data_IF_634266490569
#
_entry.id   IF_634266490569
#
_cell.length_a   1.000
_cell.length_b   1.000
_cell.length_c   1.000
_cell.angle_alpha   90.00
_cell.angle_beta   90.00
_cell.angle_gamma   90.00
#
_symmetry.space_group_name_H-M   'P 1'
#
loop_
_entity.id
_entity.type
_entity.pdbx_description
1 polymer ?
#
# COMPACT_ATOMS: atom_id res chain seq x y z
N UNK A 1 -16.48 -11.56 66.24
CA UNK A 1 -17.10 -11.35 64.98
C UNK A 1 -16.59 -10.10 64.13
N UNK A 2 -15.05 -10.31 63.55
CA UNK A 2 -14.54 -9.21 62.34
C UNK A 2 -14.72 -9.56 61.14
N UNK A 3 -15.34 -9.73 60.18
CA UNK A 3 -15.80 -9.76 59.02
C UNK A 3 -16.47 -8.71 58.42
N UNK A 4 -15.89 -7.75 57.67
CA UNK A 4 -16.73 -7.30 55.83
C UNK A 4 -15.62 -5.96 55.76
N UNK A 5 -14.61 -6.01 55.43
CA UNK A 5 -13.31 -5.52 54.92
C UNK A 5 -12.92 -5.54 53.55
N UNK A 6 -13.12 -6.58 53.00
CA UNK A 6 -12.81 -7.11 51.80
C UNK A 6 -13.77 -7.40 51.04
N UNK A 7 -14.95 -7.20 51.36
CA UNK A 7 -15.87 -6.91 50.49
C UNK A 7 -16.20 -6.08 49.28
N UNK A 8 -15.91 -5.01 50.13
CA UNK A 8 -15.66 -3.33 49.27
C UNK A 8 -14.84 -2.90 48.16
N UNK A 9 -13.76 -3.41 48.54
CA UNK A 9 -12.59 -3.65 47.29
C UNK A 9 -13.12 -4.56 46.40
N UNK A 10 -13.45 -5.73 46.48
CA UNK A 10 -13.69 -6.37 45.66
C UNK A 10 -15.04 -6.30 44.56
N UNK A 11 -15.71 -5.51 45.21
CA UNK A 11 -17.01 -4.68 44.19
C UNK A 11 -16.31 -3.94 43.51
N UNK A 12 -16.02 -2.98 44.55
CA UNK A 12 -14.92 -1.57 42.98
C UNK A 12 -14.46 -2.36 41.86
N UNK A 13 -13.55 -3.37 41.84
CA UNK A 13 -12.62 -3.97 40.97
C UNK A 13 -13.94 -4.58 39.87
N UNK A 14 -14.87 -5.26 40.63
CA UNK A 14 -16.04 -5.90 39.60
C UNK A 14 -16.63 -4.52 39.01
N UNK A 15 -17.09 -3.80 39.30
CA UNK A 15 -17.58 -2.49 38.97
C UNK A 15 -16.80 -1.68 37.84
N UNK A 16 -15.56 -1.64 37.98
CA UNK A 16 -14.13 -0.73 36.87
C UNK A 16 -14.30 -2.23 36.16
N UNK A 17 -14.35 -3.19 35.90
CA UNK A 17 -14.03 -3.95 34.80
C UNK A 17 -15.39 -4.16 33.84
N UNK A 18 -16.28 -3.98 34.54
CA UNK A 18 -18.18 -3.72 33.92
C UNK A 18 -17.66 -2.36 33.16
N UNK A 19 -17.04 -1.38 33.44
CA UNK A 19 -17.34 -0.13 32.86
C UNK A 19 -16.18 -0.31 31.64
N UNK A 20 -15.43 -1.14 31.82
CA UNK A 20 -14.38 -1.00 30.60
C UNK A 20 -15.01 -1.88 29.34
N UNK A 21 -15.85 -2.52 29.77
CA UNK A 21 -16.23 -3.62 28.52
C UNK A 21 -17.89 -2.84 27.72
N UNK A 22 -18.11 -1.61 28.67
CA UNK A 22 -19.35 -0.92 27.68
C UNK A 22 -18.60 0.02 26.62
N UNK A 23 -17.74 0.85 26.67
CA UNK A 23 -17.25 2.05 25.93
C UNK A 23 -16.67 0.82 24.05
N UNK A 24 -16.68 -0.41 24.62
CA UNK A 24 -16.27 -0.83 22.95
C UNK A 24 -17.53 -1.00 22.41
N UNK A 25 -18.58 -1.98 23.29
CA UNK A 25 -19.59 -1.98 22.39
C UNK A 25 -20.71 -0.77 21.57
N UNK A 26 -20.39 0.69 22.45
CA UNK A 26 -21.41 1.52 22.42
C UNK A 26 -20.73 2.56 20.86
N UNK A 27 -19.45 2.00 20.26
CA UNK A 27 -19.24 2.42 19.34
C UNK A 27 -19.42 1.88 18.01
N UNK A 28 -19.90 0.58 17.91
CA UNK A 28 -20.64 0.15 17.18
C UNK A 28 -21.71 0.35 16.96
N UNK A 29 -22.52 0.45 17.95
CA UNK A 29 -23.88 1.23 17.89
C UNK A 29 -24.13 2.81 17.06
N UNK A 30 -22.62 3.30 17.20
CA UNK A 30 -22.44 4.73 16.49
C UNK A 30 -22.47 4.65 15.64
N UNK A 31 -21.85 3.34 14.98
CA UNK A 31 -22.18 3.46 13.26
C UNK A 31 -23.80 4.36 12.62
N UNK A 32 -23.83 5.21 12.15
CA UNK A 32 -24.68 5.91 11.33
C UNK A 32 -24.91 4.66 10.03
N UNK A 33 -26.36 4.47 10.34
CA UNK A 33 -27.09 3.78 9.42
C UNK A 33 -26.88 4.00 7.58
N UNK A 34 -26.31 5.59 7.67
CA UNK A 34 -26.16 5.99 6.33
C UNK A 34 -24.86 5.81 5.69
N UNK A 35 -25.40 5.23 4.45
CA UNK A 35 -24.12 5.46 3.42
C UNK A 35 -23.23 6.50 3.42
N UNK A 36 -21.65 5.97 3.02
CA UNK A 36 -20.74 6.79 3.17
C UNK A 36 -19.67 6.70 2.09
N UNK A 37 -19.59 7.99 1.67
CA UNK A 37 -18.26 8.16 0.62
C UNK A 37 -16.89 7.35 0.70
N UNK A 38 -16.38 6.34 0.10
CA UNK A 38 -14.86 5.82 0.07
C UNK A 38 -14.46 6.56 -1.17
N UNK A 39 -12.92 6.88 -0.60
CA UNK A 39 -12.06 7.89 -1.63
C UNK A 39 -10.78 7.05 -1.40
N UNK A 40 -10.19 6.26 -2.49
CA UNK A 40 -8.65 5.70 -2.42
C UNK A 40 -8.27 6.91 -3.97
N UNK A 41 -7.71 7.37 -3.62
CA UNK A 41 -7.01 8.42 -4.73
C UNK A 41 -5.51 8.68 -4.20
N UNK A 42 -4.66 8.68 -5.18
CA UNK A 42 -3.20 8.55 -5.38
C UNK A 42 -2.53 9.86 -6.32
N UNK A 43 -2.86 10.93 -6.05
CA UNK A 43 -1.92 11.90 -7.03
C UNK A 43 -0.44 12.03 -6.79
N UNK A 44 0.22 11.98 -7.60
CA UNK A 44 2.12 11.90 -7.82
C UNK A 44 2.27 10.67 -8.13
N UNK A 45 1.43 9.55 -8.99
CA UNK A 45 2.06 8.49 -9.23
C UNK A 45 2.57 8.60 -10.41
N UNK A 46 1.79 9.46 -11.55
CA UNK A 46 2.01 9.40 -12.79
C UNK A 46 1.69 10.42 -13.72
N UNK A 47 1.40 11.23 -14.45
CA UNK A 47 1.22 12.51 -15.16
C UNK A 47 -0.95 12.34 -14.92
N UNK A 48 -1.37 10.86 -14.96
CA UNK A 48 -2.88 11.11 -14.79
C UNK A 48 -2.90 10.40 -13.30
N UNK A 49 -3.98 11.62 -12.33
CA UNK A 49 -4.53 11.28 -11.11
C UNK A 49 -6.14 10.52 -11.60
N UNK A 50 -6.61 9.18 -11.35
CA UNK A 50 -7.79 8.38 -11.16
C UNK A 50 -8.28 9.06 -9.92
N UNK A 51 -9.74 9.32 -10.38
CA UNK A 51 -10.11 9.56 -9.15
C UNK A 51 -11.44 8.57 -8.61
N UNK A 52 -11.19 7.32 -7.86
CA UNK A 52 -11.93 6.26 -7.07
C UNK A 52 -12.96 6.85 -6.27
N UNK A 53 -13.75 6.91 -5.93
CA UNK A 53 -14.65 7.20 -5.24
C UNK A 53 -16.44 6.60 -5.27
N UNK A 54 -16.29 5.94 -4.26
CA UNK A 54 -17.71 4.94 -3.99
C UNK A 54 -18.14 5.25 -3.04
N UNK A 55 -19.37 4.82 -2.79
CA UNK A 55 -20.70 4.78 -1.54
C UNK A 55 -20.58 3.20 -1.38
N UNK A 56 -20.12 3.75 0.22
CA UNK A 56 -20.66 1.99 0.92
C UNK A 56 -21.58 2.18 1.73
N UNK A 57 -22.38 1.20 1.50
CA UNK A 57 -23.41 1.15 2.72
C UNK A 57 -23.56 0.07 3.05
N UNK A 58 -24.26 0.63 4.95
CA UNK A 58 -24.01 -0.56 6.02
C UNK A 58 -24.26 -2.31 5.33
N UNK A 59 -24.38 -3.08 5.94
CA UNK A 59 -24.80 -4.43 5.98
C UNK A 59 -25.89 -4.67 6.26
N UNK A 60 -26.99 -5.16 5.95
CA UNK A 60 -28.44 -4.99 6.87
C UNK A 60 -29.58 -4.29 6.10
N UNK A 61 -28.98 -2.88 5.75
CA UNK A 61 -30.61 -2.25 4.80
C UNK A 61 -30.65 -2.24 3.36
N UNK A 62 -30.18 -3.49 2.85
CA UNK A 62 -30.84 -3.85 1.76
C UNK A 62 -31.84 -3.31 1.64
N UNK A 63 -32.77 -2.82 1.87
CA UNK A 63 -33.74 -2.39 1.74
C UNK A 63 -34.59 -0.62 2.01
N UNK A 64 -33.31 0.52 2.19
CA UNK A 64 -33.69 1.57 2.11
C UNK A 64 -32.53 2.15 0.91
N UNK A 65 -33.03 1.75 -0.25
CA UNK A 65 -32.69 2.56 -1.77
C UNK A 65 -33.65 4.34 -1.55
N UNK A 66 -33.06 4.16 -0.77
CA UNK A 66 -32.69 6.02 -0.95
C UNK A 66 -31.57 6.64 -1.89
N UNK A 67 -31.77 6.76 -3.12
CA UNK A 67 -30.34 6.84 -4.13
C UNK A 67 -29.97 7.60 -3.87
N UNK A 68 -28.86 6.79 -3.28
CA UNK A 68 -27.44 7.96 -2.61
C UNK A 68 -26.66 7.94 -3.73
N UNK A 69 -26.44 9.29 -4.20
CA UNK A 69 -25.54 9.68 -5.22
C UNK A 69 -24.34 10.37 -4.96
N UNK A 70 -23.38 10.20 -5.73
CA UNK A 70 -22.50 11.90 -5.81
C UNK A 70 -22.56 12.98 -7.15
N UNK A 71 -23.14 14.22 -6.77
CA UNK A 71 -23.64 14.61 -7.62
C UNK A 71 -22.51 16.05 -7.83
N UNK A 72 -21.37 16.18 -6.56
CA UNK A 72 -19.82 17.33 -6.69
C UNK A 72 -19.22 16.80 -6.56
N UNK A 73 -17.96 16.54 -7.25
CA UNK A 73 -16.59 16.19 -7.14
C UNK A 73 -15.53 17.48 -6.81
N UNK A 74 -14.81 18.25 -6.39
CA UNK A 74 -13.69 19.29 -7.18
C UNK A 74 -12.50 18.90 -5.90
N UNK A 75 -11.72 18.85 -7.09
CA UNK A 75 -10.40 19.16 -6.11
C UNK A 75 -9.38 20.53 -6.88
N UNK A 76 -8.66 20.87 -5.43
CA UNK A 76 -7.86 22.73 -5.68
C UNK A 76 -6.30 21.77 -5.56
N UNK A 77 -5.51 22.61 -6.40
CA UNK A 77 -4.19 22.22 -6.14
C UNK A 77 -3.65 23.86 -6.06
N UNK A 78 -2.77 23.79 -4.62
CA UNK A 78 -2.31 25.40 -4.03
C UNK A 78 -3.50 26.21 -3.93
N UNK A 79 -4.57 26.31 -4.08
CA UNK A 79 -6.37 26.19 -3.79
C UNK A 79 -6.45 27.01 -5.03
N UNK A 80 -6.09 26.36 -6.28
CA UNK A 80 -6.60 26.73 -7.51
C UNK A 80 -7.30 25.57 -7.86
N UNK A 81 -8.13 25.88 -8.54
CA UNK A 81 -9.30 24.28 -9.48
C UNK A 81 -8.55 23.54 -9.85
N UNK A 82 -8.56 21.99 -10.16
CA UNK A 82 -8.08 21.56 -11.05
C UNK A 82 -9.16 21.02 -11.71
N UNK A 83 -8.81 20.53 -13.11
CA UNK A 83 -9.97 20.46 -14.28
C UNK A 83 -10.42 18.53 -14.01
N UNK A 84 -11.06 18.68 -13.90
CA UNK A 84 -11.76 16.97 -13.83
C UNK A 84 -12.41 16.75 -15.30
N UNK A 85 -11.74 15.58 -16.03
CA UNK A 85 -12.68 14.84 -16.71
C UNK A 85 -13.09 13.65 -16.58
N UNK A 86 -13.98 13.13 -17.35
CA UNK A 86 -14.76 11.99 -17.61
C UNK A 86 -14.38 11.24 -18.52
N UNK A 87 -13.72 9.59 -18.31
CA UNK A 87 -13.38 9.36 -19.35
C UNK A 87 -14.83 8.54 -20.09
N UNK A 88 -14.56 9.33 -21.35
CA UNK A 88 -15.36 8.53 -22.63
C UNK A 88 -15.63 7.38 -23.25
N UNK A 89 -14.25 6.94 -22.97
CA UNK A 89 -13.38 6.08 -24.05
C UNK A 89 -12.10 6.19 -24.51
N UNK A 90 -11.97 7.45 -24.47
CA UNK A 90 -10.77 7.88 -25.16
C UNK A 90 -9.73 7.56 -24.59
N UNK A 91 -9.39 7.63 -23.60
CA UNK A 91 -8.19 7.66 -22.30
C UNK A 91 -8.06 6.00 -21.98
N UNK A 92 -7.76 5.36 -22.85
CA UNK A 92 -6.65 4.04 -22.83
C UNK A 92 -6.21 4.29 -21.63
N UNK A 93 -6.89 2.81 -20.80
CA UNK A 93 -6.56 2.05 -19.48
C UNK A 93 -7.43 2.53 -18.55
N UNK A 94 -8.24 3.21 -18.44
CA UNK A 94 -9.42 3.81 -17.80
C UNK A 94 -10.30 3.39 -18.00
N UNK A 95 -11.57 2.44 -17.40
CA UNK A 95 -12.95 2.45 -17.43
C UNK A 95 -13.75 3.70 -17.46
N UNK A 96 -14.33 3.40 -18.42
CA UNK A 96 -15.58 4.10 -19.08
C UNK A 96 -16.58 4.79 -18.25
N UNK A 97 -16.53 6.30 -17.77
CA UNK A 97 -17.37 6.88 -16.91
C UNK A 97 -16.38 7.36 -15.38
N UNK A 98 -14.88 6.68 -15.35
CA UNK A 98 -14.43 7.30 -14.48
C UNK A 98 -13.88 8.58 -14.72
N UNK A 99 -13.84 9.50 -13.10
CA UNK A 99 -12.99 10.64 -13.34
C UNK A 99 -11.73 10.33 -13.03
N UNK A 100 -11.11 11.68 -13.89
CA UNK A 100 -9.25 11.72 -13.61
C UNK A 100 -8.80 13.71 -14.21
N UNK A 101 -7.69 13.23 -13.58
CA UNK A 101 -6.97 14.76 -14.54
C UNK A 101 -5.95 14.23 -14.77
N UNK A 102 -5.57 14.90 -15.90
CA UNK A 102 -4.04 15.07 -16.65
C UNK A 102 -3.21 15.85 -16.16
N UNK A 103 -3.78 16.64 -14.97
CA UNK A 103 -2.59 17.98 -14.51
C UNK A 103 -1.72 17.47 -13.85
N UNK A 104 -0.51 17.13 -14.05
CA UNK A 104 0.72 17.21 -12.55
C UNK A 104 0.80 17.89 -11.79
N UNK A 105 0.92 16.98 -10.73
CA UNK A 105 1.57 18.06 -9.43
C UNK A 105 2.44 17.93 -8.96
N UNK A 106 3.37 19.31 -8.92
CA UNK A 106 4.65 18.87 -8.58
C UNK A 106 4.80 18.62 -7.12
N UNK A 107 6.49 18.49 -6.85
CA UNK A 107 6.18 17.92 -4.81
C UNK A 107 6.16 19.71 -4.41
N UNK A 108 5.71 19.22 -3.17
CA UNK A 108 5.43 20.38 -2.34
C UNK A 108 3.78 20.95 -2.60
N UNK A 109 3.56 20.43 -3.77
CA UNK A 109 1.54 21.13 -3.86
C UNK A 109 0.90 20.40 -2.94
N UNK A 110 0.32 21.78 -2.41
CA UNK A 110 -1.04 21.11 -1.47
C UNK A 110 -2.54 20.79 -2.31
N UNK A 111 -2.84 19.39 -2.03
CA UNK A 111 -4.09 19.15 -2.62
C UNK A 111 -4.91 19.15 -1.64
N UNK A 112 -6.50 19.40 -1.92
CA UNK A 112 -7.44 19.20 -1.37
C UNK A 112 -8.76 18.99 -2.12
N UNK A 113 -9.57 18.04 -1.64
CA UNK A 113 -10.82 17.59 -2.25
C UNK A 113 -12.01 17.54 -1.58
N UNK A 114 -12.84 17.92 -2.11
CA UNK A 114 -14.41 17.25 -1.59
C UNK A 114 -15.13 16.77 -2.39
N UNK A 115 -16.44 15.74 -2.01
CA UNK A 115 -17.19 15.53 -2.13
C UNK A 115 -18.95 15.69 -1.81
N UNK A 116 -19.55 15.70 -2.77
CA UNK A 116 -21.18 15.79 -1.85
C UNK A 116 -22.16 14.94 -2.99
N UNK A 117 -23.00 14.59 -2.20
CA UNK A 117 -24.47 14.26 -3.07
C UNK A 117 -25.80 13.97 -2.07
N UNK A 118 -26.31 13.43 -2.73
CA UNK A 118 -28.00 13.32 -1.93
C UNK A 118 -27.60 11.72 -1.02
N UNK A 119 -28.16 12.05 -0.21
CA UNK A 119 -28.39 10.90 0.91
C UNK A 119 -26.98 10.61 1.96
N UNK A 120 -25.90 11.36 1.33
CA UNK A 120 -24.66 10.88 2.29
C UNK A 120 -24.09 11.75 2.37
N UNK A 121 -23.17 11.98 3.92
CA UNK A 121 -22.49 13.05 4.56
C UNK A 121 -21.55 13.67 3.05
N UNK A 122 -21.26 14.65 3.13
CA UNK A 122 -20.36 15.39 2.55
C UNK A 122 -18.44 15.05 2.79
N UNK A 123 -17.96 14.46 2.02
CA UNK A 123 -16.50 14.06 2.40
C UNK A 123 -15.32 14.79 1.93
N UNK A 124 -14.31 15.47 2.93
CA UNK A 124 -13.34 15.85 2.52
C UNK A 124 -11.98 14.95 2.80
N UNK A 125 -11.03 15.89 2.35
CA UNK A 125 -9.48 15.50 2.62
C UNK A 125 -9.20 16.26 1.63
N UNK A 126 -7.43 16.12 2.48
CA UNK A 126 -6.54 16.93 2.09
C UNK A 126 -4.69 15.97 2.25
N UNK A 127 -3.94 16.64 1.30
CA UNK A 127 -2.92 15.84 0.92
C UNK A 127 -1.84 16.66 0.12
N UNK A 128 -0.63 16.48 0.65
CA UNK A 128 0.86 17.19 -0.56
C UNK A 128 1.18 16.01 -0.73
N UNK A 129 2.03 16.56 -1.87
CA UNK A 129 2.83 15.54 -2.73
C UNK A 129 4.18 15.55 -2.24
N UNK A 130 5.09 14.30 -1.83
CA UNK A 130 6.08 14.71 -1.12
C UNK A 130 7.53 15.19 -1.96
N UNK A 131 8.10 15.43 -1.37
CA UNK A 131 9.60 15.99 -2.17
C UNK A 131 10.20 14.96 -3.06
N UNK A 132 10.74 14.50 -3.66
CA UNK A 132 11.51 13.38 -4.76
C UNK A 132 12.40 12.35 -3.69
N UNK A 133 12.63 11.21 -3.91
CA UNK A 133 13.51 10.83 -2.64
C UNK A 133 14.78 10.99 -2.90
N UNK A 134 15.62 11.42 -1.69
CA UNK A 134 17.32 11.81 -1.91
C UNK A 134 18.04 11.41 -2.68
N UNK A 135 19.29 11.96 -2.96
CA UNK A 135 20.13 11.41 -3.82
C UNK A 135 20.77 9.80 -2.67
N UNK A 136 20.68 8.53 -3.95
CA UNK A 136 20.70 7.46 -3.15
C UNK A 136 22.71 6.47 -4.11
N UNK A 137 22.41 5.67 -3.10
CA UNK A 137 23.74 4.53 -3.82
C UNK A 137 22.74 2.88 -3.35
N UNK A 138 22.71 2.35 -4.40
CA UNK A 138 22.61 0.84 -4.73
C UNK A 138 23.88 0.07 -5.32
N UNK A 139 23.47 -0.73 -4.05
CA UNK A 139 24.61 -1.96 -4.45
C UNK A 139 24.09 -3.37 -4.26
N UNK A 140 24.45 -3.79 -5.06
CA UNK A 140 23.93 -5.30 -5.37
C UNK A 140 24.78 -6.36 -5.20
N UNK A 141 24.32 -7.68 -4.34
CA UNK A 141 25.00 -8.90 -4.02
C UNK A 141 24.67 -10.32 -4.34
N UNK A 142 24.81 -11.03 -4.68
CA UNK A 142 24.39 -12.27 -4.12
C UNK A 142 24.93 -13.43 -3.81
N UNK A 143 23.37 -13.79 -2.60
CA UNK A 143 23.57 -13.91 -1.80
C UNK A 143 22.61 -15.26 -1.38
N UNK A 144 23.05 -16.25 -0.08
CA UNK A 144 22.10 -17.50 0.04
C UNK A 144 21.18 -17.21 1.30
N UNK A 145 20.08 -17.61 1.06
CA UNK A 145 18.91 -17.40 1.86
C UNK A 145 18.71 -18.72 2.85
N UNK A 146 18.54 -19.08 3.37
CA UNK A 146 17.98 -20.32 4.11
C UNK A 146 16.92 -21.13 3.83
N UNK A 147 16.77 -21.90 3.50
CA UNK A 147 15.64 -22.76 2.51
C UNK A 147 14.38 -22.66 3.84
N UNK A 148 14.65 -22.70 5.32
CA UNK A 148 13.91 -22.35 5.93
C UNK A 148 13.10 -20.83 6.21
N UNK A 149 13.55 -19.70 5.37
CA UNK A 149 13.13 -18.44 5.44
C UNK A 149 11.76 -18.43 4.17
N UNK A 150 12.27 -19.62 3.26
CA UNK A 150 11.82 -19.57 2.26
C UNK A 150 10.11 -20.25 2.83
N UNK A 151 8.71 -20.07 2.50
CA UNK A 151 8.21 -21.14 2.12
C UNK A 151 7.91 -22.20 1.67
N UNK A 152 8.85 -23.66 2.11
CA UNK A 152 8.33 -24.84 1.02
C UNK A 152 6.99 -24.46 0.04
N UNK A 153 7.29 -24.33 -1.40
CA UNK A 153 6.60 -24.35 -2.25
C UNK A 153 6.51 -25.75 -2.75
N UNK A 154 5.22 -26.51 -3.02
CA UNK A 154 5.03 -27.47 -3.72
C UNK A 154 5.41 -27.39 -5.01
N UNK A 155 6.55 -28.13 -5.43
CA UNK A 155 6.73 -28.60 -6.83
C UNK A 155 4.99 -29.04 -7.36
N UNK A 156 5.06 -28.85 -9.14
CA UNK A 156 4.16 -29.68 -9.13
C UNK A 156 3.51 -30.97 -9.04
N UNK A 157 4.57 -32.17 -8.96
CA UNK A 157 4.62 -33.21 -8.39
C UNK A 157 4.11 -33.37 -6.69
N UNK A 158 4.02 -32.06 -6.10
CA UNK A 158 3.42 -32.14 -4.75
C UNK A 158 4.54 -32.41 -3.66
N UNK A 159 5.65 -32.39 -4.24
CA UNK A 159 6.89 -33.20 -3.21
C UNK A 159 7.33 -31.23 -3.15
N UNK A 160 7.66 -30.94 -1.58
CA UNK A 160 8.25 -30.04 -0.83
C UNK A 160 10.07 -30.15 -1.48
N UNK A 161 10.88 -29.07 -2.53
CA UNK A 161 12.16 -28.97 -3.17
C UNK A 161 12.44 -28.09 -1.99
N UNK A 162 13.00 -28.19 -0.81
CA UNK A 162 13.81 -27.33 -0.37
C UNK A 162 15.07 -26.59 -1.29
N UNK A 163 14.36 -26.22 -2.37
CA UNK A 163 15.54 -25.19 -3.68
C UNK A 163 16.09 -24.03 -2.93
N UNK A 164 16.79 -23.60 -2.15
CA UNK A 164 17.61 -22.27 -2.26
C UNK A 164 17.34 -21.36 -3.46
N UNK A 165 16.55 -20.66 -3.50
CA UNK A 165 16.65 -19.94 -4.54
C UNK A 165 17.86 -19.17 -4.62
N UNK A 166 18.33 -18.50 -6.26
CA UNK A 166 19.08 -17.47 -6.02
C UNK A 166 18.62 -16.07 -5.69
N UNK A 167 19.08 -15.25 -4.88
CA UNK A 167 18.79 -14.14 -4.09
C UNK A 167 19.74 -13.20 -3.80
N UNK A 168 19.32 -12.06 -4.96
CA UNK A 168 19.97 -10.54 -4.63
C UNK A 168 19.57 -9.82 -3.60
N UNK A 169 20.84 -9.58 -2.99
CA UNK A 169 20.56 -8.70 -1.72
C UNK A 169 21.22 -7.52 -2.31
N UNK A 170 19.75 -5.94 -2.14
CA UNK A 170 20.40 -5.02 -2.49
C UNK A 170 20.69 -4.23 -1.43
N UNK A 171 21.67 -3.38 -0.92
CA UNK A 171 21.62 -2.41 -0.25
C UNK A 171 21.37 -0.93 -0.77
N UNK A 172 20.58 -0.44 -0.20
CA UNK A 172 20.42 0.85 -0.72
C UNK A 172 20.37 1.89 0.12
N UNK A 173 21.56 3.02 0.28
CA UNK A 173 21.76 4.38 0.61
C UNK A 173 21.74 5.36 0.64
N UNK A 174 21.04 6.48 1.42
CA UNK A 174 20.80 7.27 1.03
C UNK A 174 21.14 8.40 2.32
N UNK A 175 21.26 10.03 2.08
CA UNK A 175 20.61 11.06 3.79
C UNK A 175 19.64 11.42 3.92
N UNK A 176 18.91 11.19 4.79
CA UNK A 176 17.35 11.95 5.43
C UNK A 176 17.40 13.05 5.53
N UNK A 177 16.26 13.87 5.16
CA UNK A 177 15.97 15.35 5.75
C UNK A 177 15.60 14.94 7.50
N UNK A 178 16.71 15.72 8.47
CA UNK A 178 16.39 16.38 9.78
C UNK A 178 14.87 17.15 9.95
N UNK A 179 14.34 17.67 9.00
CA UNK A 179 13.32 18.90 8.86
C UNK A 179 11.96 18.60 9.19
N UNK A 180 12.00 17.17 8.54
CA UNK A 180 10.76 16.36 7.91
C UNK A 180 10.81 15.30 8.73
N UNK A 181 9.72 14.54 9.27
CA UNK A 181 9.18 12.95 9.17
C UNK A 181 8.89 12.36 8.06
N UNK A 182 9.88 11.89 7.31
CA UNK A 182 9.45 11.17 5.72
C UNK A 182 9.13 9.66 6.01
N UNK A 183 8.65 9.29 5.00
CA UNK A 183 8.04 8.09 4.51
C UNK A 183 8.42 7.42 3.41
N UNK A 184 8.57 6.62 3.24
CA UNK A 184 9.56 6.07 2.20
C UNK A 184 9.33 4.66 1.38
N UNK A 185 9.34 4.39 0.46
CA UNK A 185 8.78 2.90 -0.71
C UNK A 185 10.00 2.89 -1.40
N UNK A 186 10.24 1.18 -1.73
CA UNK A 186 11.14 0.72 -2.50
C UNK A 186 10.06 -0.64 -3.42
N UNK A 187 10.14 -0.02 -5.02
CA UNK A 187 9.27 -1.33 -5.39
C UNK A 187 10.89 -1.50 -6.03
N UNK A 188 10.77 -3.05 -6.50
CA UNK A 188 11.03 -3.16 -7.46
C UNK A 188 10.43 -4.56 -8.18
N UNK A 189 10.63 -4.23 -10.06
CA UNK A 189 9.36 -4.20 -10.46
C UNK A 189 10.10 -5.32 -11.66
N UNK A 190 9.85 -6.47 -11.32
CA UNK A 190 10.54 -7.48 -12.61
C UNK A 190 10.04 -7.57 -13.82
N UNK A 191 10.37 -7.19 -14.72
CA UNK A 191 10.05 -6.80 -15.98
C UNK A 191 10.79 -8.31 -17.00
N UNK A 192 10.00 -9.18 -17.38
CA UNK A 192 10.34 -10.38 -18.37
C UNK A 192 10.18 -9.77 -19.95
N UNK A 193 11.42 -9.43 -20.25
CA UNK A 193 11.36 -9.28 -21.79
C UNK A 193 11.40 -10.34 -23.00
N UNK A 194 10.43 -10.36 -23.57
CA UNK A 194 10.40 -11.27 -24.82
C UNK A 194 10.90 -11.01 -25.77
N UNK A 195 11.49 -12.15 -26.19
CA UNK A 195 12.38 -11.81 -27.59
C UNK A 195 12.05 -12.71 -28.27
N UNK A 196 12.05 -13.06 -29.93
CA UNK A 196 11.52 -13.68 -31.04
C UNK A 196 12.49 -13.42 -31.96
N UNK A 197 13.24 -14.69 -32.30
CA UNK A 197 14.07 -14.28 -33.69
C UNK A 197 15.21 -13.53 -32.91
N UNK A 198 15.63 -12.70 -32.08
CA UNK A 198 16.46 -11.97 -31.24
C UNK A 198 16.25 -10.50 -31.01
N UNK A 199 14.75 -10.28 -31.47
CA UNK A 199 14.21 -9.24 -31.76
C UNK A 199 12.94 -9.03 -30.28
N UNK A 200 13.10 -7.93 -29.93
CA UNK A 200 11.75 -7.42 -28.57
C UNK A 200 10.83 -7.69 -29.02
N UNK A 201 10.01 -8.43 -28.62
CA UNK A 201 8.58 -8.39 -28.88
C UNK A 201 7.01 -8.47 -28.10
N UNK A 202 7.85 -7.93 -26.45
CA UNK A 202 7.07 -7.71 -25.55
C UNK A 202 7.50 -7.59 -24.22
N UNK A 203 7.27 -6.89 -23.41
CA UNK A 203 7.72 -6.75 -22.05
C UNK A 203 5.95 -7.10 -21.19
N UNK A 204 6.81 -8.22 -20.62
CA UNK A 204 5.55 -8.47 -19.17
C UNK A 204 5.62 -8.40 -18.21
N UNK A 205 5.39 -7.40 -17.56
CA UNK A 205 5.76 -7.23 -15.97
C UNK A 205 4.90 -8.36 -14.83
N UNK A 206 6.14 -8.77 -14.19
CA UNK A 206 5.65 -9.71 -13.43
C UNK A 206 5.79 -9.11 -11.77
N UNK A 207 4.86 -10.15 -10.76
CA UNK A 207 5.03 -9.44 -9.74
C UNK A 207 6.19 -10.12 -9.10
N UNK A 208 6.36 -8.99 -8.19
CA UNK A 208 7.55 -9.03 -7.24
C UNK A 208 7.36 -10.38 -5.94
N UNK A 209 8.89 -10.76 -6.07
CA UNK A 209 9.16 -11.85 -5.21
C UNK A 209 10.21 -11.00 -4.04
N UNK A 210 9.85 -10.14 -2.78
CA UNK A 210 10.47 -9.94 -2.25
C UNK A 210 11.20 -11.47 -0.96
N UNK A 211 11.81 -11.34 -0.19
CA UNK A 211 12.34 -12.32 0.99
C UNK A 211 12.16 -11.64 2.13
N UNK A 212 11.34 -12.09 2.82
CA UNK A 212 10.77 -11.88 4.29
C UNK A 212 11.91 -12.28 5.12
N UNK A 213 13.09 -11.56 5.75
CA UNK A 213 13.74 -11.97 6.87
C UNK A 213 12.87 -12.28 8.02
N UNK A 214 12.89 -13.39 8.31
CA UNK A 214 11.97 -14.29 9.32
C UNK A 214 10.84 -14.25 9.41
N UNK A 215 9.64 -15.70 8.91
CA UNK A 215 8.34 -16.22 9.25
C UNK A 215 8.39 -16.50 10.36
N UNK A 216 7.94 -15.38 11.09
CA UNK A 216 6.97 -15.71 12.40
C UNK A 216 6.21 -14.13 12.06
N UNK A 217 4.87 -14.43 11.73
CA UNK A 217 3.67 -13.65 11.33
C UNK A 217 3.11 -12.76 13.01
N UNK A 218 4.17 -12.52 13.98
CA UNK A 218 3.54 -12.15 15.17
C UNK A 218 4.33 -11.88 15.88
N UNK A 219 5.76 -12.01 15.60
CA UNK A 219 7.35 -10.89 16.08
C UNK A 219 6.81 -9.65 15.82
N UNK A 220 6.06 -8.92 16.68
CA UNK A 220 5.99 -7.39 16.64
C UNK A 220 7.53 -7.30 17.22
N UNK A 221 8.32 -7.80 16.41
CA UNK A 221 9.83 -7.37 17.20
C UNK A 221 11.03 -6.88 15.93
N UNK A 222 11.21 -5.92 16.68
CA UNK A 222 12.43 -5.11 15.80
C UNK A 222 12.67 -4.47 14.62
N UNK A 223 11.98 -5.14 13.90
CA UNK A 223 11.65 -4.30 11.76
C UNK A 223 10.09 -3.97 11.62
N UNK A 224 9.86 -3.41 12.68
CA UNK A 224 8.40 -2.65 12.66
C UNK A 224 8.30 -1.39 11.67
N UNK A 225 9.87 -1.29 11.22
CA UNK A 225 9.92 -0.11 10.28
C UNK A 225 10.19 -0.25 8.58
N UNK A 226 9.57 -1.71 8.87
CA UNK A 226 9.91 -2.47 7.30
C UNK A 226 9.06 -3.26 6.95
N UNK A 227 8.09 -3.04 6.05
CA UNK A 227 6.76 -3.51 5.73
C UNK A 227 6.24 -3.79 4.03
N UNK A 228 5.64 -4.27 3.82
CA UNK A 228 5.63 -4.90 2.55
C UNK A 228 4.06 -4.84 2.25
N UNK A 229 3.69 -3.70 1.41
CA UNK A 229 2.39 -3.58 1.09
C UNK A 229 2.25 -3.92 -0.18
N UNK A 230 0.53 -4.58 -0.71
CA UNK A 230 -0.01 -4.63 -1.63
C UNK A 230 -1.23 -3.75 -2.07
N UNK A 231 -0.70 -2.71 -3.17
CA UNK A 231 -1.95 -1.78 -3.20
C UNK A 231 -2.97 -2.07 -3.79
N UNK A 232 -3.07 -3.18 -4.81
CA UNK A 232 -3.96 -4.16 -5.37
C UNK A 232 -5.33 -3.82 -4.52
N UNK A 233 -5.43 -4.49 -3.63
CA UNK A 233 -6.64 -4.32 -2.92
C UNK A 233 -7.72 -2.56 -2.46
N UNK A 234 -6.43 -1.92 -2.35
CA UNK A 234 -6.97 -0.72 -2.11
C UNK A 234 -7.07 0.33 -2.99
N UNK A 235 -6.09 0.24 -4.28
CA UNK A 235 -6.19 1.02 -5.14
C UNK A 235 -5.93 0.92 -6.57
N UNK A 236 -6.40 -0.43 -6.93
CA UNK A 236 -6.32 -1.49 -8.26
C UNK A 236 -6.98 -0.68 -8.81
N UNK A 237 -7.69 0.26 -9.17
CA UNK A 237 -8.66 1.25 -9.80
C UNK A 237 -7.80 2.27 -10.00
N UNK A 238 -7.01 2.95 -9.36
CA UNK A 238 -6.19 4.02 -9.17
C UNK A 238 -4.88 4.25 -9.70
N UNK A 239 -4.04 2.89 -9.48
CA UNK A 239 -2.91 2.87 -10.10
C UNK A 239 -2.73 2.05 -11.56
N UNK A 240 -2.78 3.06 -11.61
CA UNK A 240 -3.27 3.16 -13.58
C UNK A 240 -1.46 3.06 -14.19
N UNK A 241 -0.53 3.31 -13.83
CA UNK A 241 0.90 3.80 -14.05
C UNK A 241 1.56 2.62 -14.58
N UNK A 242 1.89 2.19 -12.81
CA UNK A 242 2.77 1.39 -12.81
C UNK A 242 2.30 0.08 -12.35
N UNK A 243 2.75 -1.36 -12.38
CA UNK A 243 2.00 -2.72 -12.20
C UNK A 243 1.86 -2.30 -10.61
N UNK A 244 0.78 -3.40 -10.43
CA UNK A 244 0.48 -3.60 -9.18
C UNK A 244 1.51 -4.54 -8.10
N UNK A 245 2.16 -4.14 -8.28
CA UNK A 245 3.57 -4.97 -7.49
C UNK A 245 3.17 -4.41 -5.70
N UNK A 246 3.33 -4.88 -5.08
CA UNK A 246 3.91 -5.13 -3.44
C UNK A 246 4.86 -4.27 -3.46
N UNK A 247 5.17 -3.38 -2.52
CA UNK A 247 6.55 -2.75 -2.54
C UNK A 247 6.62 -2.51 -1.01
N UNK A 248 7.95 -2.33 -0.64
CA UNK A 248 8.10 -2.34 0.78
C UNK A 248 8.38 -0.84 1.03
N UNK A 249 7.23 -0.50 2.63
CA UNK A 249 7.27 0.84 2.98
C UNK A 249 8.15 1.12 4.62
N UNK A 250 8.65 2.38 4.96
CA UNK A 250 8.92 2.33 6.06
C UNK A 250 9.44 3.83 6.25
N UNK A 251 9.67 4.36 7.44
CA UNK A 251 9.56 5.75 8.05
C UNK A 251 11.39 5.92 8.57
N UNK A 252 11.76 6.92 8.45
CA UNK A 252 12.81 7.47 9.00
C UNK A 252 13.15 7.51 10.85
N UNK A 253 12.28 6.61 11.50
CA UNK A 253 11.98 6.72 12.59
C UNK A 253 13.35 6.78 13.35
N UNK A 254 14.03 5.70 12.63
CA UNK A 254 15.21 5.42 13.32
C UNK A 254 16.30 6.16 12.68
N UNK A 255 16.20 6.96 11.54
CA UNK A 255 17.75 7.27 10.85
C UNK A 255 17.28 9.04 10.66
N UNK A 256 16.26 9.15 10.98
CA UNK A 256 16.02 11.03 10.28
C UNK A 256 17.02 11.96 10.95
N UNK A 257 17.17 12.69 9.48
CA UNK A 257 18.49 13.70 9.60
C UNK A 257 19.91 12.52 9.67
N UNK A 258 20.18 11.29 9.33
CA UNK A 258 21.08 10.75 8.99
C UNK A 258 21.24 9.53 8.05
N UNK A 259 21.97 9.37 7.71
CA UNK A 259 23.01 8.65 6.86
C UNK A 259 21.80 7.04 6.77
N UNK A 260 21.26 6.95 6.49
CA UNK A 260 20.17 5.23 6.12
C UNK A 260 21.27 4.36 4.93
N UNK A 261 20.71 2.98 6.49
CA UNK A 261 21.29 1.75 5.27
C UNK A 261 20.43 1.04 5.06
N UNK A 262 19.25 0.62 4.22
CA UNK A 262 18.70 -0.58 4.21
C UNK A 262 19.25 -1.76 3.38
N UNK A 263 18.35 -3.21 3.69
CA UNK A 263 19.16 -4.15 2.74
C UNK A 263 17.56 -4.65 2.86
N UNK A 264 17.66 -5.20 1.24
CA UNK A 264 16.61 -6.05 0.49
C UNK A 264 16.68 -6.69 0.11
N UNK A 265 15.76 -8.43 -0.27
CA UNK A 265 16.09 -9.19 -0.50
C UNK A 265 15.04 -10.19 -1.62
N UNK A 266 15.30 -9.67 -2.98
CA UNK A 266 15.06 -10.32 -3.61
C UNK A 266 15.29 -11.32 -4.52
N UNK A 267 13.93 -12.61 -5.11
CA UNK A 267 14.40 -13.93 -5.98
C UNK A 267 15.09 -13.00 -7.51
N UNK A 268 15.93 -13.50 -7.84
CA UNK A 268 16.34 -13.39 -9.35
C UNK A 268 16.09 -14.66 -10.01
N UNK A 269 14.97 -14.43 -11.12
CA UNK A 269 14.38 -15.62 -11.73
C UNK A 269 15.18 -15.66 -13.27
N UNK A 270 15.41 -17.29 -13.55
CA UNK A 270 16.27 -17.32 -14.58
C UNK A 270 16.09 -16.98 -15.57
N UNK A 271 16.86 -16.59 -16.98
CA UNK A 271 16.49 -16.27 -18.08
C UNK A 271 16.49 -17.59 -18.77
N UNK A 272 15.47 -18.03 -19.34
CA UNK A 272 14.75 -19.08 -20.18
C UNK A 272 14.85 -19.00 -21.86
N UNK A 273 14.85 -19.93 -22.32
CA UNK A 273 14.03 -20.41 -24.03
C UNK A 273 12.85 -21.34 -24.17
N UNK A 274 12.27 -20.81 -24.36
CA UNK A 274 10.77 -21.77 -25.11
C UNK A 274 10.99 -23.02 -25.46
N UNK A 275 10.64 -24.05 -25.11
CA UNK A 275 11.03 -25.53 -25.52
C UNK A 275 10.36 -25.98 -26.70
N UNK A 276 9.41 -25.11 -26.28
CA UNK A 276 7.88 -25.78 -28.27
C UNK A 276 8.66 -24.57 -28.77
N UNK A 277 9.29 -23.36 -28.68
CA UNK A 277 9.64 -22.03 -29.82
C UNK A 277 11.09 -22.02 -29.56
N UNK A 278 12.32 -22.73 -29.76
CA UNK A 278 13.34 -22.11 -29.79
C UNK A 278 13.80 -20.56 -30.02
N UNK A 279 13.01 -20.01 -31.30
CA UNK A 279 13.34 -18.74 -31.67
C UNK A 279 12.80 -17.81 -30.27
N UNK A 280 12.09 -18.53 -29.70
CA UNK A 280 11.18 -17.21 -28.44
C UNK A 280 12.61 -17.64 -27.17
N UNK A 281 12.87 -16.62 -26.50
CA UNK A 281 13.54 -16.02 -25.54
C UNK A 281 13.19 -15.27 -24.46
N UNK A 282 13.11 -15.52 -23.03
CA UNK A 282 12.63 -14.94 -22.23
C UNK A 282 14.22 -14.25 -21.26
N UNK A 283 14.28 -13.23 -20.84
CA UNK A 283 15.28 -12.40 -20.31
C UNK A 283 14.33 -11.80 -18.87
N UNK A 284 14.94 -11.60 -17.59
CA UNK A 284 14.51 -10.89 -16.60
C UNK A 284 15.43 -9.86 -16.38
N UNK A 285 14.31 -8.67 -16.45
CA UNK A 285 15.16 -7.11 -15.70
C UNK A 285 14.44 -6.73 -14.78
N UNK A 286 14.75 -5.88 -13.94
CA UNK A 286 13.91 -5.55 -12.58
C UNK A 286 14.66 -4.32 -12.58
N UNK A 287 13.41 -3.10 -12.77
CA UNK A 287 13.51 -1.89 -12.58
C UNK A 287 13.46 -1.42 -11.09
N UNK A 288 14.33 -0.44 -10.62
CA UNK A 288 14.12 -0.06 -9.00
C UNK A 288 13.48 1.36 -9.21
N UNK A 289 12.40 1.40 -8.61
CA UNK A 289 11.25 2.64 -8.52
C UNK A 289 11.43 2.82 -6.61
N UNK A 290 11.81 4.15 -6.77
CA UNK A 290 12.06 4.77 -5.16
C UNK A 290 10.66 5.46 -4.79
N UNK A 291 10.32 5.24 -4.30
CA UNK A 291 8.82 6.54 -3.14
C UNK A 291 9.49 7.20 -2.40
N UNK A 292 9.00 8.40 -2.17
CA UNK A 292 8.23 9.44 -1.20
C UNK A 292 6.73 9.28 -0.94
N UNK A 293 6.21 9.09 -0.05
CA UNK A 293 5.29 8.56 1.08
C UNK A 293 4.66 9.65 1.31
N UNK A 294 3.58 10.86 1.36
CA UNK A 294 2.83 11.14 2.08
C UNK A 294 3.01 10.30 3.78
N UNK A 295 2.13 10.85 4.67
CA UNK A 295 2.33 10.36 6.12
C UNK A 295 0.97 9.56 5.81
N UNK A 296 -0.31 10.17 5.35
CA UNK A 296 -1.42 9.88 4.89
C UNK A 296 -1.46 8.54 4.45
N UNK A 297 -0.60 8.28 3.91
CA UNK A 297 -0.30 7.04 2.68
C UNK A 297 0.16 6.14 3.39
N UNK A 298 0.93 6.08 4.30
CA UNK A 298 2.12 5.61 4.93
C UNK A 298 1.42 4.86 6.17
N UNK A 299 0.67 6.07 6.61
CA UNK A 299 -0.54 5.39 7.91
C UNK A 299 -1.18 4.67 7.85
N UNK A 300 -2.75 4.80 5.79
CA UNK A 300 -3.07 4.23 5.89
C UNK A 300 -2.45 2.85 5.52
N UNK A 301 -1.40 2.71 4.58
CA UNK A 301 -0.73 1.56 4.01
C UNK A 301 -0.03 0.72 5.71
N UNK A 302 0.09 1.41 6.30
CA UNK A 302 0.67 0.50 7.71
C UNK A 302 -0.67 -0.16 8.07
N UNK A 303 -1.78 0.73 8.34
CA UNK A 303 -3.05 0.07 9.01
C UNK A 303 -3.98 -1.12 8.31
N UNK A 304 -3.41 -0.78 7.08
CA UNK A 304 -4.14 -1.86 5.95
C UNK A 304 -3.50 -3.30 5.97
N UNK A 305 -2.29 -2.73 6.20
CA UNK A 305 -1.18 -4.22 6.45
C UNK A 305 -1.89 -4.90 7.67
N UNK A 306 -1.99 -4.29 8.56
CA UNK A 306 -2.47 -4.70 10.39
C UNK A 306 -3.63 -5.07 10.29
N UNK A 307 -4.64 -4.57 9.41
CA UNK A 307 -5.76 -5.11 9.33
C UNK A 307 -5.83 -6.61 8.45
N UNK A 308 -5.21 -7.02 7.25
CA UNK A 308 -4.98 -8.09 6.26
C UNK A 308 -3.68 -8.69 7.27
N UNK A 309 -2.76 -8.68 8.51
CA UNK A 309 -2.32 -9.67 8.63
C UNK A 309 -2.85 -9.72 10.05
N UNK A 310 -3.55 -9.27 10.74
CA UNK A 310 -4.44 -9.59 12.39
C UNK A 310 -5.57 -10.88 11.91
N UNK A 311 -5.39 -11.43 12.45
CA UNK A 311 -6.49 -13.09 12.85
C UNK A 311 -7.29 -12.47 13.94
N UNK A 312 -7.19 -11.51 14.41
CA UNK A 312 -8.17 -10.99 15.84
C UNK A 312 -8.98 -11.11 15.54
N UNK A 313 -9.67 -10.99 14.47
CA UNK A 313 -11.29 -11.64 14.06
C UNK A 313 -11.71 -12.59 14.41
N UNK A 314 -10.83 -13.79 14.12
CA UNK A 314 -11.01 -14.97 14.39
C UNK A 314 -11.29 -15.16 16.17
N UNK A 315 -10.92 -14.63 16.51
CA UNK A 315 -10.74 -14.16 17.96
C UNK A 315 -11.82 -13.18 18.97
N UNK A 316 -12.78 -12.75 18.26
CA UNK A 316 -13.51 -12.07 18.97
C UNK A 316 -13.32 -10.64 19.31
N UNK A 317 -12.34 -10.20 18.65
CA UNK A 317 -11.79 -8.86 18.96
C UNK A 317 -12.24 -8.03 18.00
N UNK A 318 -12.22 -6.22 18.60
CA UNK A 318 -12.90 -6.03 18.16
C UNK A 318 -12.25 -5.40 16.56
N UNK A 319 -13.17 -5.47 15.32
CA UNK A 319 -12.79 -4.60 14.17
C UNK A 319 -11.37 -3.62 13.95
N UNK A 320 -9.90 -4.22 13.90
CA UNK A 320 -9.38 -3.05 13.39
C UNK A 320 -9.52 -2.04 12.23
N UNK A 321 -10.23 -1.01 12.27
CA UNK A 321 -10.18 -0.30 10.68
C UNK A 321 -9.37 0.66 9.88
N UNK A 322 -9.02 0.49 9.24
CA UNK A 322 -7.74 1.00 8.48
C UNK A 322 -7.71 2.76 8.94
N UNK A 323 -6.74 3.54 9.30
CA UNK A 323 -6.63 4.21 8.81
C UNK A 323 -7.44 5.57 7.66
N UNK A 324 -8.20 6.40 8.08
CA UNK A 324 -8.66 7.67 7.35
C UNK A 324 -8.03 8.99 7.38
N UNK A 325 -8.25 9.52 6.15
CA UNK A 325 -8.38 11.53 6.08
C UNK A 325 -9.28 11.92 5.71
N UNK A 326 -9.88 11.05 5.50
CA UNK A 326 -11.25 11.37 4.60
C UNK A 326 -12.88 11.71 5.58
N UNK A 327 -12.60 13.35 5.95
CA UNK A 327 -13.37 13.68 7.16
C UNK A 327 -15.37 13.14 6.54
N UNK A 328 -15.80 12.99 6.91
CA UNK A 328 -17.08 12.47 6.37
C UNK A 328 -17.20 11.37 5.72
N UNK A 329 -16.32 10.50 5.51
CA UNK A 329 -16.35 9.25 4.53
C UNK A 329 -15.31 8.22 4.86
N UNK A 330 -14.52 7.54 4.32
CA UNK A 330 -13.70 6.50 4.27
C UNK A 330 -12.65 6.38 3.36
N UNK A 331 -11.52 5.44 3.37
CA UNK A 331 -10.39 5.60 2.11
C UNK A 331 -9.30 6.49 2.52
N UNK A 332 -8.95 6.85 1.62
CA UNK A 332 -7.35 7.39 2.17
C UNK A 332 -7.14 9.00 0.24
N UNK A 333 -7.04 9.81 0.47
CA UNK A 333 -6.44 10.90 -0.10
C UNK A 333 -4.95 11.04 0.00
N UNK A 334 -4.25 10.40 -0.65
CA UNK A 334 -2.69 10.59 -0.17
C UNK A 334 -1.30 10.47 -1.31
N UNK A 335 -0.65 11.46 -1.29
CA UNK A 335 0.33 12.41 -2.42
C UNK A 335 1.33 10.92 -2.05
N UNK A 336 2.16 11.14 -3.54
CA UNK A 336 3.51 10.03 -3.18
C UNK A 336 4.25 10.85 -4.86
N UNK A 337 5.21 10.65 -4.34
CA UNK A 337 6.24 11.05 -5.68
C UNK A 337 6.85 9.43 -5.99
N UNK A 338 7.30 9.42 -7.06
CA UNK A 338 7.56 8.11 -8.02
C UNK A 338 9.27 8.64 -8.35
N UNK A 339 10.10 8.26 -8.31
CA UNK A 339 11.55 8.48 -8.37
C UNK A 339 12.24 6.71 -9.38
N UNK A 340 12.10 6.73 -10.67
CA UNK A 340 12.60 6.16 -11.66
C UNK A 340 14.27 6.25 -11.26
N UNK A 341 14.93 5.02 -10.83
CA UNK A 341 16.02 4.56 -10.48
C UNK A 341 16.70 3.83 -12.16
N UNK A 342 15.80 3.46 -12.72
CA UNK A 342 16.35 2.62 -14.04
C UNK A 342 16.20 1.37 -13.62
N UNK A 343 17.09 0.39 -14.35
CA UNK A 343 17.49 -1.06 -14.30
C UNK A 343 18.46 -0.98 -13.37
N UNK A 344 18.35 -2.51 -12.89
CA UNK A 344 19.41 -2.89 -11.29
C UNK A 344 20.23 -3.69 -12.47
N UNK A 345 21.67 -3.16 -12.47
CA UNK A 345 22.43 -3.89 -12.65
C UNK A 345 23.07 -5.17 -12.33
N UNK A 346 22.63 -6.35 -11.89
CA UNK A 346 22.17 -7.29 -11.06
C UNK A 346 24.13 -7.96 -11.95
N UNK A 347 25.13 -8.37 -10.69
CA UNK A 347 26.17 -8.67 -11.11
C UNK A 347 26.45 -10.08 -11.30
N UNK A 348 27.20 -10.61 -12.46
CA UNK A 348 27.57 -12.07 -12.86
C UNK A 348 27.43 -12.85 -11.96
N UNK A 349 26.86 -14.23 -11.77
CA UNK A 349 27.37 -15.21 -10.41
C UNK A 349 28.66 -15.59 -10.53
#
# INVERSE_FOLDING_TARGET
>A
MKRPAYILPLIVVLLTSAASCENTLLSLNGMDDRPIMVMNILPGLGDTTVLVIDIASPVGNAGSEGEASIDHISITADGKEVKLERNDGSASGLEIGMLFTDQPFPPGCRLDISASGAGIPPAKAATTIPEAFPEFRCDLEWTKVDPGTYGAYPDMSGKYQLKSPDVVRMNLKFTDNAETEDFYGVMIVPEEMVFHNDELSGINICESSYVKKGYNSLSVDKDRLVMIFNPRNSFGKSWNKWPLNSFVIFSDFDFNGKQAEKEFLFINQEDYTYTADPARRYEFHYRLLLLKLSEEFYRYAESSIIYQTSDLMQFGQAPYFPYTNVAGGAGTFSGLTVTDAGHLDIPEK
#
